data_IF_632596734728
#
_entry.id   IF_632596734728
#
_cell.length_a   1.000
_cell.length_b   1.000
_cell.length_c   1.000
_cell.angle_alpha   90.00
_cell.angle_beta   90.00
_cell.angle_gamma   90.00
#
_symmetry.space_group_name_H-M   'P 1'
#
loop_
_entity.id
_entity.type
_entity.pdbx_description
1 polymer ?
#
# COMPACT_ATOMS: atom_id res chain seq x y z
N UNK A 1 -1.80 -10.94 9.60
CA UNK A 1 -0.52 -9.81 9.61
C UNK A 1 0.06 -9.99 8.45
N UNK A 2 0.04 -8.57 7.64
CA UNK A 2 1.14 -8.52 6.99
C UNK A 2 2.14 -7.72 7.74
N UNK A 3 3.59 -8.50 6.53
CA UNK A 3 4.33 -7.72 6.63
C UNK A 3 5.33 -7.08 5.31
N UNK A 4 5.81 -5.97 5.58
CA UNK A 4 6.28 -5.63 4.22
C UNK A 4 7.95 -5.17 4.77
N UNK A 5 8.72 -5.27 3.52
CA UNK A 5 10.19 -5.05 3.46
C UNK A 5 10.68 -4.56 2.37
N UNK A 6 11.51 -4.23 2.67
CA UNK A 6 12.34 -2.90 1.55
C UNK A 6 13.93 -3.11 1.85
N UNK A 7 14.97 -3.45 1.02
CA UNK A 7 16.43 -3.39 1.06
C UNK A 7 17.18 -3.02 -0.32
N UNK A 8 18.31 -1.88 0.50
CA UNK A 8 18.96 -1.72 -0.89
C UNK A 8 20.42 -2.59 -0.70
N UNK A 9 20.38 -2.68 -2.34
CA UNK A 9 22.05 -3.17 -2.07
C UNK A 9 22.69 -1.88 -3.37
N UNK A 10 23.78 -2.36 -3.56
CA UNK A 10 25.11 -1.03 -4.04
C UNK A 10 24.53 -0.88 -5.42
N UNK A 11 24.02 -2.34 -5.99
CA UNK A 11 23.19 -1.59 -7.55
C UNK A 11 21.44 -1.88 -7.74
N UNK A 12 21.01 -2.44 -6.87
CA UNK A 12 19.92 -2.63 -6.79
C UNK A 12 18.69 -2.27 -5.51
N UNK A 13 17.50 -3.11 -5.36
CA UNK A 13 16.63 -2.99 -4.29
C UNK A 13 15.87 -3.96 -4.51
N UNK A 14 15.42 -4.42 -3.57
CA UNK A 14 14.22 -5.47 -3.47
C UNK A 14 13.36 -4.95 -2.37
N UNK A 15 12.28 -5.28 -3.19
CA UNK A 15 10.29 -4.89 -2.12
C UNK A 15 10.36 -6.18 -1.90
N UNK A 16 9.41 -7.01 -0.67
CA UNK A 16 9.06 -7.55 -0.38
C UNK A 16 7.68 -7.21 0.46
N UNK A 17 6.55 -8.19 0.10
CA UNK A 17 5.50 -8.28 1.26
C UNK A 17 4.75 -9.60 1.07
N UNK A 18 4.31 -9.92 2.78
CA UNK A 18 3.36 -10.53 2.78
C UNK A 18 1.92 -10.02 2.95
N UNK A 19 0.66 -10.48 2.97
CA UNK A 19 -0.53 -10.19 2.81
C UNK A 19 -1.37 -11.50 3.26
N UNK A 20 -1.65 -11.06 4.65
CA UNK A 20 -2.43 -11.94 5.41
C UNK A 20 -3.92 -11.67 5.33
N UNK A 21 -4.48 -12.37 4.43
CA UNK A 21 -6.12 -12.25 4.14
C UNK A 21 -6.80 -13.20 4.52
N UNK A 22 -8.70 -13.02 4.31
CA UNK A 22 -9.53 -14.36 4.96
C UNK A 22 -9.32 -15.73 3.88
N UNK A 23 -9.46 -16.90 4.64
CA UNK A 23 -9.01 -17.95 4.20
C UNK A 23 -9.53 -18.57 2.32
N UNK A 24 -10.67 -18.19 2.25
CA UNK A 24 -11.14 -18.13 0.85
C UNK A 24 -11.22 -16.73 0.09
N UNK A 25 -10.04 -16.01 0.53
CA UNK A 25 -9.93 -14.89 -0.10
C UNK A 25 -9.39 -14.81 -1.33
N UNK A 26 -9.65 -15.07 -2.53
CA UNK A 26 -8.78 -15.09 -3.72
C UNK A 26 -7.57 -13.36 -3.73
N UNK A 27 -6.39 -13.76 -3.99
CA UNK A 27 -5.56 -12.65 -4.45
C UNK A 27 -5.01 -13.03 -5.51
N UNK A 28 -5.00 -12.29 -6.74
CA UNK A 28 -5.16 -11.98 -8.12
C UNK A 28 -3.65 -11.28 -8.40
N UNK A 29 -2.69 -11.38 -8.78
CA UNK A 29 -1.54 -10.55 -9.91
C UNK A 29 -2.57 -10.28 -11.21
N UNK A 30 -2.30 -9.33 -11.47
CA UNK A 30 -2.77 -8.75 -12.19
C UNK A 30 -1.86 -7.19 -12.77
N UNK A 31 -1.55 -7.33 -14.01
CA UNK A 31 -0.85 -6.63 -15.22
C UNK A 31 -1.94 -5.17 -15.85
N UNK A 32 -2.02 -4.24 -15.61
CA UNK A 32 -2.40 -2.39 -16.50
C UNK A 32 -1.83 -1.96 -16.90
N UNK A 33 -2.15 -2.04 -18.22
CA UNK A 33 -1.19 -1.15 -19.25
C UNK A 33 -1.60 -0.14 -18.57
N UNK A 34 -0.85 1.01 -18.75
CA UNK A 34 -1.05 2.54 -18.56
C UNK A 34 -1.51 3.13 -20.02
N UNK A 35 -1.42 4.68 -19.81
CA UNK A 35 -1.92 5.46 -20.70
C UNK A 35 -2.45 6.82 -20.52
N UNK A 36 -2.59 7.27 -21.75
CA UNK A 36 -3.50 8.24 -21.60
C UNK A 36 -5.40 7.79 -21.28
N UNK A 37 -5.83 8.40 -20.34
CA UNK A 37 -7.54 8.37 -19.94
C UNK A 37 -8.38 8.93 -20.62
N UNK A 38 -9.28 8.56 -20.81
CA UNK A 38 -10.63 9.23 -21.40
C UNK A 38 -11.75 9.42 -20.73
N UNK A 39 -11.58 9.00 -19.48
CA UNK A 39 -12.82 9.10 -18.61
C UNK A 39 -12.15 10.39 -17.28
N UNK A 40 -13.35 10.90 -17.08
CA UNK A 40 -13.21 12.43 -15.90
C UNK A 40 -12.90 11.78 -14.59
N UNK A 41 -13.39 10.68 -14.32
CA UNK A 41 -13.50 10.08 -13.07
C UNK A 41 -13.44 8.54 -12.87
N UNK A 42 -12.60 7.91 -11.56
CA UNK A 42 -12.11 6.54 -11.35
C UNK A 42 -13.31 6.50 -10.22
N UNK A 43 -14.01 5.10 -10.25
CA UNK A 43 -14.69 4.53 -9.59
C UNK A 43 -13.79 3.67 -8.64
N UNK A 44 -13.34 3.57 -7.76
CA UNK A 44 -12.83 3.23 -6.47
C UNK A 44 -13.63 2.09 -5.98
N UNK A 45 -12.85 1.38 -4.54
CA UNK A 45 -13.79 0.85 -4.04
C UNK A 45 -15.39 0.97 -3.69
N UNK A 46 -15.36 2.11 -3.13
CA UNK A 46 -16.23 2.75 -2.49
C UNK A 46 -16.58 4.36 -3.27
N UNK A 47 -15.92 4.38 -3.13
CA UNK A 47 -15.92 6.21 -4.45
C UNK A 47 -15.28 6.51 -5.59
N UNK A 48 -15.75 7.65 -6.08
CA UNK A 48 -15.44 7.96 -7.36
C UNK A 48 -14.56 9.44 -7.08
N UNK A 49 -13.49 9.77 -7.93
CA UNK A 49 -12.13 10.41 -7.76
C UNK A 49 -12.11 10.82 -9.10
N UNK A 50 -11.44 12.18 -9.07
CA UNK A 50 -10.85 12.49 -10.79
C UNK A 50 -9.73 11.80 -10.90
N UNK A 51 -10.29 11.46 -12.23
CA UNK A 51 -9.05 10.41 -12.76
C UNK A 51 -8.05 11.59 -13.14
N UNK A 52 -6.63 10.75 -13.48
CA UNK A 52 -5.36 11.23 -14.00
C UNK A 52 -5.73 11.60 -15.50
N UNK A 53 -5.01 12.12 -16.04
CA UNK A 53 -4.79 12.17 -17.69
C UNK A 53 -4.17 11.22 -18.24
N UNK A 54 -3.24 10.86 -17.52
CA UNK A 54 -2.41 9.72 -17.47
C UNK A 54 -2.07 9.06 -16.51
N UNK A 55 -2.03 7.28 -16.72
CA UNK A 55 -1.61 6.56 -15.54
C UNK A 55 -0.66 5.73 -15.95
N UNK A 56 0.45 5.10 -15.28
CA UNK A 56 1.44 3.75 -15.12
C UNK A 56 0.61 2.86 -15.06
N UNK A 57 1.83 2.04 -16.24
CA UNK A 57 1.63 0.54 -15.96
C UNK A 57 2.10 0.34 -15.11
N UNK A 58 1.20 -0.74 -14.58
CA UNK A 58 1.34 -1.04 -13.01
C UNK A 58 1.20 -2.66 -12.92
N UNK A 59 2.14 -3.38 -12.05
CA UNK A 59 1.82 -5.15 -11.75
C UNK A 59 1.62 -5.38 -10.23
N UNK A 60 0.35 -5.47 -10.15
CA UNK A 60 -1.00 -5.49 -8.57
C UNK A 60 -0.43 -6.69 -8.35
N UNK A 61 -1.02 -6.71 -6.92
CA UNK A 61 -1.44 -8.15 -5.99
C UNK A 61 -3.08 -7.48 -5.24
N UNK A 62 -3.67 -8.12 -5.61
CA UNK A 62 -4.98 -7.56 -5.15
C UNK A 62 -5.87 -8.18 -4.46
N UNK A 63 -6.82 -8.11 -3.56
CA UNK A 63 -8.27 -9.36 -3.13
C UNK A 63 -8.82 -9.02 -4.66
N UNK A 64 -9.41 -10.10 -5.14
CA UNK A 64 -10.65 -10.21 -6.03
C UNK A 64 -11.76 -9.55 -5.97
N UNK A 65 -11.78 -8.81 -4.81
CA UNK A 65 -13.17 -7.93 -4.71
C UNK A 65 -12.73 -6.37 -4.89
N UNK A 66 -11.75 -5.87 -4.14
CA UNK A 66 -10.96 -4.09 -4.74
C UNK A 66 -11.06 -3.82 -5.44
N UNK A 67 -10.96 -2.69 -5.69
CA UNK A 67 -10.74 -1.93 -7.01
C UNK A 67 -8.80 -1.46 -7.03
N UNK A 68 -8.76 -2.17 -6.01
CA UNK A 68 -7.53 -1.29 -5.38
C UNK A 68 -6.35 -2.52 -4.93
N UNK A 69 -4.95 -2.31 -4.54
CA UNK A 69 -3.92 -3.59 -4.28
C UNK A 69 -3.55 -3.46 -3.34
N UNK A 70 -3.10 -4.66 -3.03
CA UNK A 70 -2.56 -4.71 -1.18
C UNK A 70 -0.73 -4.35 -1.52
N UNK A 71 -0.63 -4.24 -2.81
CA UNK A 71 0.92 -4.36 -3.09
C UNK A 71 0.94 -4.22 -4.57
N UNK A 72 2.19 -3.72 -5.42
CA UNK A 72 2.50 -3.67 -6.33
C UNK A 72 4.00 -2.93 -6.50
N UNK A 73 3.93 -2.88 -8.05
CA UNK A 73 4.95 -2.00 -8.60
C UNK A 73 4.78 -1.65 -10.08
N UNK A 74 4.90 -0.33 -10.16
CA UNK A 74 5.02 0.47 -11.67
C UNK A 74 5.92 0.05 -12.84
N UNK A 75 5.66 1.22 -14.20
CA UNK A 75 6.83 0.51 -15.22
C UNK A 75 8.16 1.24 -14.16
N UNK A 76 8.18 2.91 -13.35
CA UNK A 76 9.31 3.05 -13.40
C UNK A 76 9.76 2.74 -11.98
N UNK A 77 9.86 1.37 -11.57
CA UNK A 77 10.24 1.07 -10.46
C UNK A 77 9.46 1.23 -8.73
N UNK A 78 9.08 2.06 -8.90
CA UNK A 78 7.55 2.47 -7.54
C UNK A 78 7.37 1.40 -7.10
N UNK A 79 7.77 1.10 -6.39
CA UNK A 79 6.48 0.10 -5.29
C UNK A 79 5.88 0.97 -3.98
N UNK A 80 4.92 0.30 -3.53
CA UNK A 80 3.95 0.16 -2.35
C UNK A 80 3.47 -0.81 -2.18
N UNK A 81 3.33 -0.78 -0.55
CA UNK A 81 2.43 -1.91 -0.12
C UNK A 81 2.04 -1.53 1.35
N UNK A 82 0.56 -1.51 1.47
CA UNK A 82 0.32 -1.39 2.85
C UNK A 82 0.18 -2.37 3.95
N UNK A 83 -0.38 -1.97 5.07
CA UNK A 83 -0.38 -2.39 6.46
C UNK A 83 -1.69 -1.96 7.22
N UNK A 84 -2.45 -2.61 8.07
CA UNK A 84 -3.68 -2.73 8.89
C UNK A 84 -2.87 -1.77 10.32
N UNK A 85 -3.29 -0.66 10.28
CA UNK A 85 -2.76 0.10 11.59
C UNK A 85 -4.14 0.51 12.35
N UNK A 86 -3.75 -0.33 13.74
CA UNK A 86 -5.16 -0.07 14.61
C UNK A 86 -4.90 1.05 15.58
N UNK A 87 -5.28 2.38 15.39
CA UNK A 87 -5.76 3.43 16.08
C UNK A 87 -6.69 3.78 16.62
N UNK A 88 -6.64 5.01 18.25
CA UNK A 88 -7.71 5.24 18.37
C UNK A 88 -8.26 6.52 17.82
N UNK A 89 -9.46 7.13 17.68
CA UNK A 89 -9.88 8.45 17.59
C UNK A 89 -9.91 8.43 15.95
N UNK A 90 -9.92 7.85 14.66
CA UNK A 90 -10.30 7.67 13.43
C UNK A 90 -11.33 7.44 13.18
N UNK A 91 -12.43 8.12 12.11
CA UNK A 91 -13.62 7.61 11.90
C UNK A 91 -13.04 6.63 10.33
N UNK A 92 -12.92 5.18 10.33
CA UNK A 92 -12.75 3.92 9.68
C UNK A 92 -13.53 3.89 9.04
N UNK A 93 -15.40 3.75 9.54
CA UNK A 93 -16.41 3.19 9.31
C UNK A 93 -16.97 3.76 7.75
N UNK A 94 -16.97 5.08 8.03
CA UNK A 94 -17.52 5.91 6.59
C UNK A 94 -16.63 5.26 5.03
N UNK A 95 -17.68 5.35 4.29
CA UNK A 95 -16.88 5.17 3.35
C UNK A 95 -16.11 5.83 2.25
N UNK A 96 -14.70 5.80 2.35
CA UNK A 96 -13.77 6.68 1.88
C UNK A 96 -12.91 5.80 0.51
N UNK A 97 -11.53 6.50 0.35
CA UNK A 97 -9.91 5.42 -0.48
C UNK A 97 -10.15 4.56 0.64
N UNK A 98 -9.81 2.67 0.50
CA UNK A 98 -9.38 1.96 1.33
C UNK A 98 -8.02 2.38 0.75
N UNK A 99 -7.50 1.90 1.95
CA UNK A 99 -6.06 1.56 1.87
C UNK A 99 -5.22 0.81 0.50
N UNK A 100 -6.05 -0.04 0.03
CA UNK A 100 -5.62 -1.01 -1.43
C UNK A 100 -5.95 0.23 -2.24
N UNK A 101 -7.36 0.92 -2.40
CA UNK A 101 -7.24 1.92 -3.09
C UNK A 101 -6.20 3.07 -3.60
N UNK A 102 -5.49 3.65 -2.34
CA UNK A 102 -4.73 4.01 -2.08
C UNK A 102 -2.92 3.67 -2.82
N UNK A 103 -2.67 2.48 -2.35
CA UNK A 103 -1.90 1.59 -2.64
C UNK A 103 -1.69 2.11 -4.55
N UNK A 104 -2.91 1.65 -5.26
CA UNK A 104 -2.76 1.48 -6.72
C UNK A 104 -3.03 2.86 -7.30
N UNK A 105 -3.58 3.80 -7.15
CA UNK A 105 -3.75 5.20 -7.19
C UNK A 105 -2.23 5.75 -7.25
N UNK A 106 -1.63 5.69 -6.18
CA UNK A 106 -0.34 5.95 -5.32
C UNK A 106 0.99 5.23 -6.92
N UNK A 107 0.47 4.17 -7.46
CA UNK A 107 1.44 3.12 -8.28
C UNK A 107 1.47 3.79 -9.78
N UNK A 108 -0.15 4.13 -10.15
CA UNK A 108 -0.04 4.55 -11.22
C UNK A 108 -0.07 6.42 -11.51
N UNK A 109 -0.04 7.21 -10.63
CA UNK A 109 0.25 8.30 -10.66
C UNK A 109 2.00 9.13 -10.14
N UNK A 110 2.16 8.18 -10.08
CA UNK A 110 3.93 8.62 -9.49
C UNK A 110 5.16 7.97 -10.77
N UNK A 111 5.78 8.75 -10.35
CA UNK A 111 7.31 8.20 -10.84
C UNK A 111 8.83 7.51 -10.18
N UNK A 112 8.44 8.25 -8.91
CA UNK A 112 9.40 8.24 -7.70
C UNK A 112 8.33 7.86 -6.74
N UNK A 113 10.01 7.04 -5.48
CA UNK A 113 8.89 7.09 -4.31
C UNK A 113 8.50 8.32 -3.63
N UNK A 114 9.20 9.42 -3.92
CA UNK A 114 9.05 10.88 -3.48
C UNK A 114 7.79 11.29 -3.83
N UNK A 115 7.42 11.28 -5.32
CA UNK A 115 6.33 11.65 -5.58
C UNK A 115 4.96 10.45 -5.08
N UNK A 116 5.32 9.36 -5.14
CA UNK A 116 4.09 8.57 -4.94
C UNK A 116 3.89 8.79 -3.08
N UNK A 117 5.27 9.15 -2.26
CA UNK A 117 4.51 9.84 -1.14
C UNK A 117 3.30 11.22 -1.23
N UNK A 118 3.57 12.02 -2.69
CA UNK A 118 3.08 13.39 -2.04
C UNK A 118 1.42 13.34 -2.84
N UNK A 119 1.45 11.78 -4.02
CA UNK A 119 -0.07 11.31 -3.69
C UNK A 119 -0.31 11.05 -2.91
N UNK A 120 -0.13 9.62 -2.14
CA UNK A 120 -0.60 9.25 -0.96
C UNK A 120 -1.13 10.56 -0.09
N UNK A 121 -0.27 11.64 0.26
CA UNK A 121 -1.00 12.44 1.24
C UNK A 121 -2.22 13.35 0.77
N UNK A 122 -1.75 13.46 -0.65
CA UNK A 122 -3.15 14.47 -1.23
C UNK A 122 -3.96 13.61 -0.94
N UNK A 123 -4.30 12.39 -1.37
CA UNK A 123 -5.57 11.20 -1.36
C UNK A 123 -6.26 11.09 0.11
N UNK A 124 -5.23 11.26 1.25
CA UNK A 124 -5.94 11.53 2.76
C UNK A 124 -5.99 12.68 2.68
N UNK A 125 -5.57 13.59 2.49
CA UNK A 125 -5.93 14.97 3.17
C UNK A 125 -7.30 15.48 2.16
N UNK A 126 -7.45 14.93 1.10
CA UNK A 126 -8.95 15.43 0.24
C UNK A 126 -9.95 14.38 0.62
N UNK A 127 -9.61 13.06 0.05
CA UNK A 127 -10.27 12.47 0.11
C UNK A 127 -11.10 11.62 1.53
N UNK A 128 -10.13 11.07 2.18
CA UNK A 128 -10.03 10.78 3.21
C UNK A 128 -9.95 9.33 2.92
N UNK A 129 -9.48 8.38 4.33
CA UNK A 129 -9.59 7.09 4.15
C UNK A 129 -10.58 6.46 5.26
N UNK A 130 -11.07 4.82 4.74
CA UNK A 130 -11.98 4.02 5.65
C UNK A 130 -12.98 3.77 4.81
N UNK A 131 -13.41 2.92 5.16
CA UNK A 131 -14.76 1.82 4.85
C UNK A 131 -13.75 0.10 4.88
N UNK A 132 -14.79 -0.58 4.67
CA UNK A 132 -14.47 -2.14 5.10
C UNK A 132 -13.48 -2.96 4.12
N UNK A 133 -12.30 -2.97 4.93
CA UNK A 133 -11.41 -3.86 3.91
C UNK A 133 -11.72 -5.26 4.50
N UNK A 134 -12.79 -5.79 4.72
CA UNK A 134 -12.61 -7.53 4.95
C UNK A 134 -13.71 -8.22 4.19
N UNK A 135 -13.34 -9.54 3.93
CA UNK A 135 -14.13 -9.60 2.73
C UNK A 135 -15.06 -10.98 3.71
N UNK A 136 -14.86 -11.62 4.52
CA UNK A 136 -15.66 -12.52 5.38
C UNK A 136 -16.27 -11.69 6.22
N UNK A 137 -16.28 -10.55 6.29
CA UNK A 137 -16.68 -9.86 7.83
C UNK A 137 -16.42 -8.13 7.56
N UNK A 138 -16.77 -7.45 8.88
CA UNK A 138 -16.42 -6.18 8.45
C UNK A 138 -14.93 -6.15 9.67
N UNK A 139 -14.08 -5.44 8.40
CA UNK A 139 -12.95 -4.90 9.02
C UNK A 139 -12.19 -3.75 8.68
N UNK A 140 -12.11 -2.75 10.16
CA UNK A 140 -11.78 -1.26 9.96
C UNK A 140 -10.74 -1.00 10.65
N UNK A 141 -9.74 -0.52 9.80
CA UNK A 141 -8.42 0.08 10.81
C UNK A 141 -8.08 1.40 9.62
N UNK A 142 -7.06 2.05 9.73
CA UNK A 142 -6.16 3.21 8.86
C UNK A 142 -4.94 2.08 8.64
N UNK A 143 -4.08 3.15 7.72
CA UNK A 143 -3.08 2.06 6.91
C UNK A 143 -1.56 2.52 7.82
N UNK A 144 -0.86 2.15 7.69
CA UNK A 144 0.78 2.53 7.23
C UNK A 144 1.24 1.66 5.62
N UNK A 145 2.02 2.88 4.91
CA UNK A 145 2.13 2.92 3.76
C UNK A 145 4.13 2.43 3.75
N UNK A 146 4.38 1.31 3.01
CA UNK A 146 6.01 1.40 2.79
C UNK A 146 6.03 1.78 0.93
N UNK A 147 6.53 3.14 0.87
CA UNK A 147 6.48 3.58 -0.49
C UNK A 147 7.97 3.66 -0.97
N UNK A 148 8.53 2.79 -1.76
CA UNK A 148 10.21 3.08 -1.98
C UNK A 148 10.35 3.16 -3.83
N UNK A 149 11.32 2.92 -3.99
CA UNK A 149 11.85 2.83 -5.73
C UNK A 149 13.31 2.36 -5.07
N UNK A 150 14.08 2.26 -6.10
CA UNK A 150 15.08 1.59 -5.91
C UNK A 150 16.18 2.54 -5.69
N UNK A 151 16.09 3.61 -4.81
CA UNK A 151 17.30 4.45 -3.99
C UNK A 151 16.74 5.39 -2.63
N UNK A 152 15.55 4.82 -2.97
CA UNK A 152 14.70 5.25 -1.52
C UNK A 152 13.34 4.89 -1.10
N UNK A 153 13.31 4.96 0.50
CA UNK A 153 12.11 4.42 0.53
C UNK A 153 11.90 5.39 2.14
N UNK A 154 10.41 5.22 2.12
CA UNK A 154 9.40 5.80 3.08
C UNK A 154 8.36 5.10 3.45
N UNK A 155 8.34 4.96 5.08
CA UNK A 155 7.00 4.75 5.71
C UNK A 155 6.23 5.69 6.14
N UNK A 156 5.30 5.90 5.43
CA UNK A 156 3.98 6.50 5.75
C UNK A 156 3.09 5.72 6.92
N UNK A 157 3.00 6.43 7.96
CA UNK A 157 2.00 5.96 9.63
C UNK A 157 0.61 6.63 9.03
N UNK A 158 -1.05 6.74 8.94
CA UNK A 158 -1.47 7.21 9.09
C UNK A 158 -2.37 7.01 10.35
N UNK A 159 -3.45 8.26 10.92
CA UNK A 159 -5.04 8.23 11.51
C UNK A 159 -5.85 9.21 11.27
N UNK A 160 -6.69 8.85 10.43
CA UNK A 160 -7.51 9.62 9.84
C UNK A 160 -7.87 10.34 8.68
N UNK A 161 -7.48 11.57 8.50
CA UNK A 161 -6.66 12.41 7.77
C UNK A 161 -5.04 12.60 8.07
N UNK A 162 -4.76 12.55 8.48
CA UNK A 162 -3.50 12.81 9.65
C UNK A 162 -2.69 11.91 9.08
N UNK A 163 -0.90 11.94 9.23
CA UNK A 163 -0.12 11.59 8.52
C UNK A 163 1.21 11.60 9.04
N UNK A 164 2.20 10.58 9.72
CA UNK A 164 3.38 10.86 10.04
C UNK A 164 4.27 9.99 8.72
N UNK A 165 5.18 10.95 8.85
CA UNK A 165 6.43 10.44 7.46
C UNK A 165 7.95 10.04 8.03
N UNK A 166 8.12 8.69 7.49
CA UNK A 166 9.73 8.72 7.68
C UNK A 166 10.46 7.90 6.68
N UNK A 167 11.54 9.02 6.70
CA UNK A 167 12.31 8.67 5.66
C UNK A 167 13.37 7.41 5.55
N UNK A 168 13.73 6.21 5.36
CA UNK A 168 14.35 5.26 5.65
C UNK A 168 15.95 5.11 5.37
N UNK A 169 16.91 5.46 6.20
CA UNK A 169 17.96 5.78 5.46
C UNK A 169 18.97 4.21 6.20
N UNK A 170 19.18 3.44 5.27
CA UNK A 170 20.04 2.03 5.17
C UNK A 170 21.36 2.68 4.95
N UNK A 171 22.24 2.49 6.41
CA UNK A 171 23.12 1.98 6.25
C UNK A 171 23.55 1.24 7.12
N UNK A 172 23.55 -0.51 6.38
CA UNK A 172 24.13 -1.94 6.91
C UNK A 172 22.80 -2.25 7.27
N UNK A 173 23.14 -3.62 7.09
CA UNK A 173 23.04 -5.45 7.51
C UNK A 173 21.74 -5.64 8.13
N UNK A 174 20.94 -6.50 7.64
CA UNK A 174 19.57 -7.10 8.54
C UNK A 174 18.49 -6.17 9.28
N UNK A 175 17.99 -5.85 8.45
CA UNK A 175 16.66 -5.09 9.23
C UNK A 175 15.75 -6.20 9.06
N UNK A 176 15.65 -7.47 10.13
CA UNK A 176 14.11 -8.32 10.52
C UNK A 176 13.63 -7.19 11.06
N UNK A 177 11.81 -7.12 10.56
CA UNK A 177 10.84 -6.78 10.80
C UNK A 177 10.98 -4.66 11.70
N UNK A 178 10.51 -4.25 10.36
CA UNK A 178 10.66 -2.84 11.01
C UNK A 178 9.06 -2.59 10.90
N UNK A 179 8.51 -3.01 12.33
CA UNK A 179 7.07 -2.58 12.42
C UNK A 179 7.70 -1.19 13.55
N UNK A 180 7.47 -0.41 13.06
CA UNK A 180 8.14 0.66 13.24
C UNK A 180 6.82 1.95 14.04
N UNK A 181 6.05 0.82 15.13
CA UNK A 181 4.98 2.01 15.22
C UNK A 181 5.67 2.48 16.71
N UNK A 182 5.98 4.24 17.12
CA UNK A 182 6.21 4.81 18.38
C UNK A 182 4.59 5.07 18.93
N UNK A 183 3.94 5.23 18.34
CA UNK A 183 2.60 5.19 19.18
C UNK A 183 1.56 4.16 19.42
N UNK A 184 2.12 3.75 21.49
CA UNK A 184 1.28 2.62 22.00
C UNK A 184 0.61 1.61 20.99
N UNK A 185 1.05 0.41 20.64
CA UNK A 185 -0.06 -0.90 20.22
C UNK A 185 -0.23 -1.68 21.04
N UNK A 186 -1.35 -1.80 21.82
CA UNK A 186 -1.99 -3.16 22.23
C UNK A 186 -1.45 -4.08 21.14
N UNK A 187 -0.89 -4.93 21.32
CA UNK A 187 -0.89 -6.09 20.39
C UNK A 187 -2.00 -7.04 20.95
N UNK A 188 -3.49 -6.77 20.48
CA UNK A 188 -4.00 -8.16 20.59
C UNK A 188 -3.69 -9.59 19.61
N UNK A 189 -3.03 -10.77 20.37
CA UNK A 189 -2.80 -12.12 19.74
C UNK A 189 -4.23 -12.69 18.94
N UNK A 190 -4.03 -12.76 17.59
CA UNK A 190 -4.94 -13.41 16.31
C UNK A 190 -4.73 -14.69 16.54
N UNK A 191 -5.15 -15.68 16.51
CA UNK A 191 -5.19 -17.16 16.14
C UNK A 191 -4.66 -17.70 14.96
N UNK A 192 -3.34 -18.30 14.93
CA UNK A 192 -2.51 -18.55 13.73
C UNK A 192 -3.08 -19.53 12.85
N UNK A 193 -4.42 -20.20 12.96
CA UNK A 193 -4.86 -21.44 11.99
C UNK A 193 -5.46 -20.78 10.97
N UNK A 194 -4.99 -19.59 9.99
CA UNK A 194 -6.25 -19.54 8.47
C UNK A 194 -5.77 -18.38 7.93
N UNK A 195 -4.30 -18.30 7.46
CA UNK A 195 -3.18 -17.67 6.86
C UNK A 195 -3.30 -18.48 5.78
N UNK A 196 -3.27 -17.54 4.55
CA UNK A 196 -2.26 -18.02 3.09
C UNK A 196 -1.75 -16.98 2.97
N UNK A 197 -0.75 -17.29 2.54
CA UNK A 197 0.69 -16.07 2.50
C UNK A 197 1.14 -16.61 0.94
N UNK A 198 1.08 -15.02 0.43
CA UNK A 198 1.58 -14.88 -0.89
C UNK A 198 2.91 -14.12 -0.88
N UNK A 199 3.85 -14.60 -0.94
CA UNK A 199 4.90 -13.59 -1.63
C UNK A 199 5.27 -13.27 -2.38
N UNK A 200 5.54 -12.05 -2.57
CA UNK A 200 5.67 -11.69 -3.99
C UNK A 200 7.19 -10.45 -3.40
N UNK A 201 8.29 -11.12 -4.36
CA UNK A 201 9.16 -9.93 -4.19
C UNK A 201 9.82 -9.50 -5.66
N UNK A 202 9.99 -8.22 -5.55
CA UNK A 202 10.35 -7.15 -6.76
C UNK A 202 11.50 -6.86 -6.67
N UNK A 203 12.61 -7.66 -7.58
CA UNK A 203 13.67 -7.22 -7.60
C UNK A 203 13.98 -6.21 -8.52
N UNK A 204 14.96 -4.70 -8.48
CA UNK A 204 14.92 -3.91 -9.39
C UNK A 204 16.71 -3.94 -9.44
N UNK A 205 17.14 -4.28 -10.79
CA UNK A 205 18.69 -4.42 -10.85
C UNK A 205 18.80 -3.09 -12.11
N UNK A 206 20.04 -2.96 -11.69
CA UNK A 206 20.44 -1.68 -13.07
C UNK A 206 20.93 -2.50 -14.18
N UNK A 207 20.70 -2.38 -15.27
CA UNK A 207 21.36 -2.60 -16.10
C UNK A 207 22.27 -1.58 -16.56
#
# INVERSE_FOLDING_TARGET
MCDTMWRQFETSSVFAKNSDRSCNEPNLSVFLRGGKTHEREVKCTYISIPQAEYVYSVLLVKPSWTWGAEMGVNEWGVSVGNEALFTKGSDKKTERLIGMDIVRLALERSKTAKEAVDVVKYLIETYGQGGNCGFDGKFYYDNSFLICDKDKAFIMETCGGRWVLKKLHITLKCAYNYLVCPIHMEVGLFNQNSVSHIFISVMFSTV
#
